data_IF_237873739150
#
_entry.id   IF_237873739150
#
_cell.length_a   1.000
_cell.length_b   1.000
_cell.length_c   1.000
_cell.angle_alpha   90.00
_cell.angle_beta   90.00
_cell.angle_gamma   90.00
#
_symmetry.space_group_name_H-M   'P 1'
#
loop_
_entity.id
_entity.type
_entity.pdbx_description
1 polymer ?
#
# COMPACT_ATOMS: atom_id res chain seq x y z
N UNK A 1 -29.22 8.66 -11.49
CA UNK A 1 -28.17 10.06 -10.96
C UNK A 1 -28.67 9.80 -9.44
N UNK A 2 -28.29 9.12 -9.13
CA UNK A 2 -28.30 8.87 -7.38
C UNK A 2 -27.19 9.49 -6.63
N UNK A 3 -27.93 10.51 -6.24
CA UNK A 3 -27.48 12.18 -5.41
C UNK A 3 -26.87 11.59 -3.95
N UNK A 4 -26.27 10.29 -4.14
CA UNK A 4 -25.28 9.94 -2.97
C UNK A 4 -24.52 10.80 -2.62
N UNK A 5 -25.07 11.10 -0.62
CA UNK A 5 -23.70 12.31 -0.17
C UNK A 5 -22.29 11.80 -0.53
N UNK A 6 -21.86 12.09 -1.34
CA UNK A 6 -20.08 11.33 -1.59
C UNK A 6 -19.44 11.71 -0.38
N UNK A 7 -19.36 12.64 0.74
CA UNK A 7 -18.02 12.56 1.54
C UNK A 7 -18.84 11.72 2.93
N UNK A 8 -17.96 10.89 2.37
CA UNK A 8 -18.15 9.47 3.54
C UNK A 8 -16.84 9.93 4.67
N UNK A 9 -17.19 9.92 5.68
CA UNK A 9 -16.38 10.10 6.87
C UNK A 9 -16.55 8.70 7.80
N UNK A 10 -15.29 7.99 7.60
CA UNK A 10 -14.52 7.16 8.36
C UNK A 10 -13.77 6.85 9.68
N UNK A 11 -14.07 6.26 10.52
CA UNK A 11 -13.34 6.49 12.20
C UNK A 11 -11.89 5.55 11.81
N UNK A 12 -11.05 5.89 11.92
CA UNK A 12 -9.78 4.92 11.73
C UNK A 12 -9.17 5.66 13.69
N UNK A 13 -8.37 4.84 13.79
CA UNK A 13 -7.59 5.09 15.64
C UNK A 13 -6.56 6.10 15.52
N UNK A 14 -6.14 6.00 14.86
CA UNK A 14 -4.43 6.41 14.45
C UNK A 14 -4.89 8.17 13.91
N UNK A 15 -6.00 8.77 13.19
CA UNK A 15 -6.08 9.67 13.13
C UNK A 15 -7.44 10.35 13.09
N UNK A 16 -8.25 9.42 13.63
CA UNK A 16 -9.97 10.16 14.33
C UNK A 16 -10.64 10.03 12.94
N UNK A 17 -11.26 10.73 12.69
CA UNK A 17 -12.45 10.84 11.81
C UNK A 17 -11.45 11.61 10.53
N UNK A 18 -12.02 10.20 9.16
CA UNK A 18 -11.35 10.92 8.01
C UNK A 18 -12.07 11.12 7.25
N UNK A 19 -12.35 12.41 6.00
CA UNK A 19 -13.32 12.65 5.36
C UNK A 19 -12.96 12.39 4.05
N UNK A 20 -13.14 11.80 3.34
CA UNK A 20 -12.63 11.89 2.06
C UNK A 20 -13.62 12.67 1.40
N UNK A 21 -12.41 13.36 0.26
CA UNK A 21 -12.93 15.01 -0.44
C UNK A 21 -12.96 15.09 -1.93
N UNK A 22 -12.62 13.25 -2.43
CA UNK A 22 -12.91 13.68 -3.94
C UNK A 22 -13.72 12.18 -4.09
N UNK A 23 -14.83 12.30 -5.16
CA UNK A 23 -15.56 11.43 -5.44
C UNK A 23 -15.06 10.49 -6.10
N UNK A 24 -13.94 10.34 -7.36
CA UNK A 24 -13.15 9.47 -7.81
C UNK A 24 -12.42 8.60 -6.33
N UNK A 25 -11.69 9.04 -5.57
CA UNK A 25 -11.52 8.37 -4.22
C UNK A 25 -12.10 7.26 -3.46
N UNK A 26 -13.75 7.88 -3.34
CA UNK A 26 -14.92 7.53 -3.04
C UNK A 26 -15.06 6.15 -4.07
N UNK A 27 -15.13 6.24 -5.24
CA UNK A 27 -15.75 4.83 -6.10
C UNK A 27 -14.53 4.09 -6.01
N UNK A 28 -13.20 4.35 -5.95
CA UNK A 28 -12.07 3.15 -5.78
C UNK A 28 -12.03 2.89 -4.30
N UNK A 29 -12.59 3.67 -3.63
CA UNK A 29 -12.58 2.80 -2.27
C UNK A 29 -13.46 1.95 -2.11
N UNK A 30 -14.64 1.90 -2.79
CA UNK A 30 -15.60 0.73 -3.05
C UNK A 30 -15.19 -0.01 -3.46
N UNK A 31 -14.82 -0.18 -5.01
CA UNK A 31 -14.15 -0.98 -5.75
C UNK A 31 -13.91 -2.06 -5.08
N UNK A 32 -14.08 -3.29 -5.90
CA UNK A 32 -13.37 -4.79 -5.31
C UNK A 32 -11.82 -5.23 -5.08
N UNK A 33 -11.20 -4.61 -5.97
CA UNK A 33 -9.61 -4.50 -6.07
C UNK A 33 -8.94 -3.80 -5.34
N UNK A 34 -9.64 -2.39 -4.15
CA UNK A 34 -9.63 -1.91 -3.15
C UNK A 34 -9.86 -2.72 -1.52
N UNK A 35 -10.91 -3.11 -1.89
CA UNK A 35 -11.98 -3.81 -1.04
C UNK A 35 -11.08 -5.44 -0.03
N UNK A 36 -10.63 -5.70 -1.38
CA UNK A 36 -9.52 -7.15 -1.42
C UNK A 36 -8.40 -7.20 -0.05
N UNK A 37 -7.71 -5.66 0.07
CA UNK A 37 -6.96 -5.22 1.12
C UNK A 37 -7.53 -5.26 2.24
N UNK A 38 -8.76 -5.48 2.72
CA UNK A 38 -8.99 -5.73 3.85
C UNK A 38 -9.10 -7.10 4.52
N UNK A 39 -8.72 -8.16 3.43
CA UNK A 39 -8.41 -9.70 3.65
C UNK A 39 -6.79 -9.61 3.49
N UNK A 40 -5.89 -8.19 3.33
CA UNK A 40 -4.04 -8.66 3.60
C UNK A 40 -4.13 -7.68 4.67
N UNK A 41 -3.31 -8.43 5.27
CA UNK A 41 -2.16 -7.46 6.50
C UNK A 41 -1.15 -7.06 6.41
N UNK A 42 -1.34 -5.97 7.10
CA UNK A 42 -0.22 -4.95 6.53
C UNK A 42 1.16 -5.66 6.72
N UNK A 43 1.06 -6.11 8.24
CA UNK A 43 2.68 -6.54 8.68
C UNK A 43 2.61 -8.14 8.58
N UNK A 44 1.81 -8.85 7.80
CA UNK A 44 1.75 -10.37 7.73
C UNK A 44 1.93 -11.63 8.95
N UNK A 45 2.91 -11.77 9.48
CA UNK A 45 3.52 -12.37 10.55
C UNK A 45 3.64 -12.24 11.79
N UNK A 46 3.30 -10.54 11.89
CA UNK A 46 4.07 -9.89 13.22
C UNK A 46 3.07 -10.01 14.01
N UNK A 47 1.75 -9.95 13.91
CA UNK A 47 0.71 -10.71 14.73
C UNK A 47 1.38 -12.00 15.85
N UNK A 48 2.17 -12.87 15.52
CA UNK A 48 2.48 -13.66 16.26
C UNK A 48 3.80 -13.34 17.27
N UNK A 49 4.28 -12.12 16.99
CA UNK A 49 4.72 -10.91 18.17
C UNK A 49 4.12 -10.10 19.00
N UNK A 50 3.38 -9.46 17.85
CA UNK A 50 2.58 -8.19 18.27
C UNK A 50 1.53 -8.44 18.08
N UNK A 51 0.69 -9.48 19.22
CA UNK A 51 -0.55 -9.88 18.90
C UNK A 51 -1.83 -8.61 18.70
N UNK A 52 -1.54 -6.81 19.02
CA UNK A 52 -2.31 -6.26 17.99
C UNK A 52 -2.04 -5.64 16.93
N UNK A 53 -0.91 -6.50 16.22
CA UNK A 53 -0.94 -6.13 14.44
C UNK A 53 -1.27 -6.85 13.80
N UNK A 54 -2.58 -6.39 13.84
CA UNK A 54 -3.83 -7.11 12.76
C UNK A 54 -4.45 -6.31 12.06
N UNK A 55 -3.87 -5.06 11.63
CA UNK A 55 -4.29 -3.65 10.79
C UNK A 55 -3.73 -4.36 9.39
N UNK A 56 -4.76 -4.14 8.07
CA UNK A 56 -4.82 -4.17 7.39
C UNK A 56 -4.09 -3.49 6.36
N UNK A 57 -4.06 -3.82 4.75
CA UNK A 57 -3.05 -2.52 4.03
C UNK A 57 -4.36 -1.60 3.87
N UNK A 58 -5.80 -2.24 3.77
CA UNK A 58 -7.21 -0.77 3.46
C UNK A 58 -7.10 -0.17 4.43
N UNK A 59 -6.72 -0.32 6.03
CA UNK A 59 -6.57 0.76 7.11
C UNK A 59 -5.07 1.74 6.48
N UNK A 60 -4.09 1.04 5.76
CA UNK A 60 -2.66 1.80 5.48
C UNK A 60 -3.66 3.10 4.05
N UNK A 61 -4.25 2.56 3.44
CA UNK A 61 -4.47 2.92 1.87
C UNK A 61 -5.48 4.41 2.42
N UNK A 62 -6.29 4.05 3.20
CA UNK A 62 -7.24 5.16 3.65
C UNK A 62 -6.11 6.12 4.95
N UNK A 63 -5.67 5.93 5.70
CA UNK A 63 -4.70 7.03 5.77
C UNK A 63 -3.58 7.48 5.51
N UNK A 64 -2.67 7.17 4.20
CA UNK A 64 -2.29 7.24 3.78
C UNK A 64 -3.04 8.51 2.36
N UNK A 65 -3.90 8.05 1.94
CA UNK A 65 -4.80 8.72 1.34
C UNK A 65 -5.60 10.01 2.56
N UNK A 66 -5.17 10.11 3.92
CA UNK A 66 -5.79 11.14 4.71
C UNK A 66 -4.59 12.12 4.54
N UNK A 67 -3.31 11.63 4.95
CA UNK A 67 -2.31 12.57 4.88
C UNK A 67 -2.10 13.06 3.28
N UNK A 68 -1.90 12.67 2.28
CA UNK A 68 -2.12 13.27 1.42
C UNK A 68 -2.82 14.09 1.07
N UNK A 69 -4.47 14.28 1.28
CA UNK A 69 -5.38 15.10 1.27
C UNK A 69 -5.04 16.69 2.06
N UNK A 70 -3.93 16.32 3.39
CA UNK A 70 -3.61 17.06 3.99
C UNK A 70 -2.91 17.64 3.82
N UNK A 71 -1.56 17.12 3.14
CA UNK A 71 -0.53 17.81 2.69
C UNK A 71 -0.48 18.43 1.31
N UNK A 72 -1.60 18.38 0.69
CA UNK A 72 -2.14 19.04 -0.53
C UNK A 72 -2.62 20.26 -0.26
N UNK A 73 -3.10 20.43 1.27
CA UNK A 73 -3.83 20.87 1.34
C UNK A 73 -2.84 22.11 2.10
N UNK A 74 -2.03 22.23 2.83
CA UNK A 74 -0.61 22.72 3.54
C UNK A 74 -0.17 22.99 2.04
N UNK A 75 0.25 22.51 1.63
CA UNK A 75 1.49 22.86 -0.09
C UNK A 75 0.51 24.32 -0.68
N UNK A 76 -1.05 23.88 -0.96
CA UNK A 76 -1.87 24.96 -1.45
C UNK A 76 -1.67 25.89 -0.09
N UNK A 77 -2.41 26.27 0.46
CA UNK A 77 -1.74 27.55 1.58
C UNK A 77 -0.64 28.36 1.69
N UNK A 78 0.52 27.27 1.36
CA UNK A 78 1.52 28.10 0.93
C UNK A 78 2.10 28.47 -0.11
N UNK A 79 0.97 28.39 -1.00
CA UNK A 79 1.43 29.07 -2.37
C UNK A 79 1.51 28.59 -3.49
N UNK A 80 1.95 26.88 -2.77
CA UNK A 80 2.39 25.89 -4.09
C UNK A 80 0.86 25.44 -5.36
N UNK A 81 1.01 25.91 -6.39
CA UNK A 81 0.47 25.74 -7.29
C UNK A 81 -0.11 23.99 -7.59
N UNK A 82 -1.49 23.74 -7.20
CA UNK A 82 -1.62 22.59 -7.57
C UNK A 82 -3.30 22.61 -7.79
N UNK A 83 -3.44 21.84 -8.80
CA UNK A 83 -5.06 22.06 -9.12
C UNK A 83 -5.97 21.15 -8.78
N UNK A 84 -7.17 20.94 -9.31
CA UNK A 84 -8.18 20.14 -8.54
C UNK A 84 -7.61 18.76 -8.99
N UNK A 85 -7.82 18.64 -10.45
CA UNK A 85 -7.28 17.29 -11.31
C UNK A 85 -5.34 16.32 -10.52
N UNK A 86 -5.01 17.36 -10.73
CA UNK A 86 -3.31 17.08 -9.49
C UNK A 86 -4.23 16.21 -8.32
N UNK A 87 -4.78 17.02 -7.69
CA UNK A 87 -5.14 16.90 -5.64
C UNK A 87 -5.85 15.44 -6.33
N UNK A 88 -6.59 15.48 -6.74
CA UNK A 88 -7.46 14.24 -7.17
C UNK A 88 -6.54 12.80 -7.46
N UNK A 89 -5.63 13.16 -8.77
CA UNK A 89 -5.35 12.17 -9.36
C UNK A 89 -3.88 11.89 -7.80
N UNK A 90 -3.19 12.80 -7.27
CA UNK A 90 -2.30 12.78 -6.10
C UNK A 90 -2.85 11.39 -5.10
N UNK A 91 -4.21 11.88 -4.90
CA UNK A 91 -5.08 11.11 -4.09
C UNK A 91 -5.34 9.88 -4.43
N UNK A 92 -5.60 9.42 -5.78
CA UNK A 92 -6.16 8.17 -6.14
C UNK A 92 -4.64 7.48 -6.35
N UNK A 93 -3.34 7.95 -6.28
CA UNK A 93 -2.16 7.21 -6.73
C UNK A 93 -1.80 6.96 -4.91
N UNK A 94 -2.35 7.50 -4.45
CA UNK A 94 -1.83 7.04 -3.03
C UNK A 94 -2.60 5.92 -2.30
N UNK A 95 -3.90 6.14 -2.97
CA UNK A 95 -5.02 4.90 -2.50
C UNK A 95 -4.74 3.74 -2.67
N UNK A 96 -4.43 3.86 -4.40
CA UNK A 96 -3.76 2.81 -5.38
C UNK A 96 -2.12 1.71 -5.03
N UNK A 97 -1.65 3.28 -4.56
CA UNK A 97 -0.25 2.81 -4.37
C UNK A 97 0.39 1.43 -3.93
N UNK A 98 -0.72 0.74 -2.83
CA UNK A 98 -0.20 -0.66 -2.57
C UNK A 98 -1.48 -1.78 -2.99
N UNK A 99 -1.98 -1.40 -3.96
CA UNK A 99 -3.02 -2.28 -4.63
C UNK A 99 -2.45 -3.78 -5.03
N UNK A 100 -1.11 -3.88 -6.01
CA UNK A 100 -0.68 -4.75 -6.11
C UNK A 100 -0.33 -5.79 -5.30
N UNK A 101 -0.31 -5.56 -3.51
CA UNK A 101 0.37 -6.54 -2.85
C UNK A 101 -1.03 -8.05 -2.75
N UNK A 102 -0.32 -8.81 -2.55
CA UNK A 102 -0.85 -10.19 -2.51
C UNK A 102 -0.68 -10.80 -0.84
N UNK A 103 -1.04 -11.85 -0.43
CA UNK A 103 -1.23 -12.28 1.04
C UNK A 103 0.35 -12.22 1.23
N UNK A 104 0.63 -11.83 2.61
CA UNK A 104 2.34 -11.91 2.62
C UNK A 104 2.91 -11.82 1.77
N UNK A 105 2.76 -10.49 1.20
CA UNK A 105 3.72 -10.17 0.08
C UNK A 105 4.71 -10.91 -0.18
N UNK A 106 5.75 -10.46 0.32
CA UNK A 106 7.51 -10.86 0.65
C UNK A 106 7.36 -12.71 0.42
N UNK A 107 6.63 -13.08 1.36
CA UNK A 107 6.30 -14.84 0.86
C UNK A 107 5.99 -15.29 -0.86
N UNK A 108 5.01 -14.49 -1.30
CA UNK A 108 4.38 -14.76 -2.26
C UNK A 108 5.22 -14.64 -3.66
N UNK A 109 5.83 -12.75 -3.46
CA UNK A 109 6.97 -12.92 -4.55
C UNK A 109 7.98 -13.25 -5.03
N UNK A 110 8.68 -14.41 -3.43
CA UNK A 110 10.02 -14.75 -4.03
C UNK A 110 9.76 -16.14 -4.22
N UNK A 111 8.23 -16.99 -3.55
CA UNK A 111 8.00 -18.49 -3.57
C UNK A 111 7.08 -18.41 -4.78
N UNK A 112 6.11 -17.94 -5.47
CA UNK A 112 5.38 -18.21 -6.23
C UNK A 112 5.23 -17.65 -7.87
N UNK A 113 5.52 -15.95 -7.68
CA UNK A 113 5.62 -15.62 -9.47
C UNK A 113 6.86 -14.89 -9.09
N UNK A 114 7.78 -15.75 -9.68
CA UNK A 114 9.38 -15.27 -9.76
C UNK A 114 9.16 -13.91 -10.51
N UNK A 115 10.03 -12.70 -10.11
CA UNK A 115 10.29 -11.57 -10.86
C UNK A 115 9.24 -10.53 -11.13
N UNK A 116 7.93 -10.63 -10.61
CA UNK A 116 6.84 -10.11 -10.02
C UNK A 116 6.86 -9.31 -8.73
N UNK A 117 7.07 -8.06 -8.96
CA UNK A 117 7.48 -7.26 -7.68
C UNK A 117 5.60 -6.99 -8.03
N UNK A 118 5.19 -6.54 -6.45
CA UNK A 118 3.69 -5.67 -5.83
C UNK A 118 3.79 -4.31 -7.20
N UNK A 119 5.06 -3.47 -7.33
CA UNK A 119 4.77 -2.20 -7.84
C UNK A 119 4.06 -2.69 -9.12
N UNK A 120 4.93 -3.76 -9.99
CA UNK A 120 4.17 -3.80 -11.48
C UNK A 120 2.86 -4.78 -11.20
N UNK A 121 2.64 -5.47 -10.18
CA UNK A 121 0.76 -5.37 -10.06
C UNK A 121 0.18 -4.38 -9.79
N UNK A 122 0.56 -3.42 -9.19
CA UNK A 122 -0.56 -1.95 -8.50
C UNK A 122 -0.67 -1.53 -10.22
N UNK A 123 1.04 -1.15 -11.00
CA UNK A 123 0.60 -0.36 -12.69
C UNK A 123 -0.53 -1.44 -13.30
N UNK A 124 -0.32 -2.72 -13.40
CA UNK A 124 -1.04 -3.15 -14.04
C UNK A 124 -2.50 -3.33 -13.41
N UNK A 125 -3.41 -3.53 -12.38
CA UNK A 125 -4.68 -3.38 -11.58
C UNK A 125 -4.73 -1.72 -11.70
N UNK A 126 -4.01 -0.47 -11.65
CA UNK A 126 -4.07 1.07 -12.20
C UNK A 126 -4.58 1.44 -13.34
N UNK A 127 -3.84 0.46 -14.51
CA UNK A 127 -4.26 0.57 -15.89
C UNK A 127 -5.41 -0.22 -16.18
N UNK A 128 -5.58 -1.24 -15.42
CA UNK A 128 -7.15 -1.83 -15.72
C UNK A 128 -8.63 -0.93 -15.31
N UNK A 129 -8.01 -0.50 -13.96
CA UNK A 129 -9.23 0.12 -13.30
C UNK A 129 -9.10 1.99 -14.41
N UNK A 130 -8.18 1.90 -14.85
CA UNK A 130 -8.41 3.38 -15.62
C UNK A 130 -8.96 3.31 -17.08
N UNK A 131 -8.76 1.68 -17.48
CA UNK A 131 -9.80 1.31 -18.53
C UNK A 131 -11.33 1.27 -18.24
N UNK A 132 -11.72 0.67 -16.98
CA UNK A 132 -12.93 0.65 -16.73
C UNK A 132 -13.59 2.04 -16.34
N UNK A 133 -12.96 3.18 -15.80
CA UNK A 133 -13.17 4.44 -15.62
C UNK A 133 -12.95 5.30 -16.75
N UNK A 134 -12.69 4.95 -18.03
CA UNK A 134 -12.70 5.54 -18.84
C UNK A 134 -11.59 7.40 -18.66
N UNK A 135 -10.47 6.27 -18.20
CA UNK A 135 -9.28 7.17 -18.50
C UNK A 135 -9.29 8.40 -17.12
N UNK A 136 -9.91 8.14 -15.99
CA UNK A 136 -10.35 8.85 -15.16
C UNK A 136 -8.96 9.02 -14.13
N UNK A 137 -8.08 7.95 -14.28
CA UNK A 137 -6.42 7.74 -13.45
C UNK A 137 -5.45 8.08 -14.33
N UNK A 138 -5.55 8.93 -15.42
CA UNK A 138 -4.27 9.22 -16.20
C UNK A 138 -3.50 9.93 -15.53
N UNK A 139 -4.13 10.86 -14.70
CA UNK A 139 -3.21 11.83 -13.75
C UNK A 139 -2.86 10.93 -12.83
N UNK A 140 -3.20 9.97 -12.02
CA UNK A 140 -3.01 9.28 -10.97
C UNK A 140 -1.20 8.50 -11.40
N UNK A 141 -1.65 8.02 -12.41
CA UNK A 141 -0.99 6.46 -13.17
C UNK A 141 0.41 7.18 -13.93
N UNK A 142 -0.07 8.49 -14.02
CA UNK A 142 1.29 9.79 -14.25
C UNK A 142 2.11 10.05 -13.25
N UNK A 143 1.54 10.39 -11.94
CA UNK A 143 1.91 10.76 -10.88
C UNK A 143 2.94 9.69 -9.80
N UNK A 144 1.98 8.61 -9.90
CA UNK A 144 2.62 7.18 -9.65
C UNK A 144 3.63 6.47 -10.62
N UNK A 145 4.04 6.69 -11.61
CA UNK A 145 5.26 6.31 -12.50
C UNK A 145 6.32 7.14 -12.87
N UNK A 146 6.07 8.58 -11.55
CA UNK A 146 7.76 9.75 -12.14
C UNK A 146 7.27 10.07 -13.80
N UNK A 147 6.55 10.21 -14.08
CA UNK A 147 5.70 11.31 -15.55
C UNK A 147 5.03 12.35 -15.29
N UNK A 148 4.66 12.77 -14.58
CA UNK A 148 3.92 14.16 -14.43
C UNK A 148 5.33 14.72 -14.52
N UNK A 149 4.98 16.36 -14.75
CA UNK A 149 5.95 17.48 -14.89
C UNK A 149 6.45 17.97 -13.62
N UNK A 150 5.18 18.22 -12.25
CA UNK A 150 5.71 18.45 -11.17
C UNK A 150 5.69 16.86 -10.13
N UNK A 151 7.19 16.90 -10.31
CA UNK A 151 7.73 15.52 -9.48
C UNK A 151 7.57 16.11 -7.98
N UNK A 152 7.17 16.95 -7.18
CA UNK A 152 7.15 16.45 -5.94
C UNK A 152 5.60 15.92 -5.77
N UNK A 153 4.96 15.74 -6.50
CA UNK A 153 3.46 15.27 -5.83
C UNK A 153 3.82 13.28 -6.52
N UNK A 154 4.76 12.72 -7.43
CA UNK A 154 5.35 11.55 -7.43
C UNK A 154 5.98 11.46 -5.83
N UNK A 155 6.78 12.59 -5.61
CA UNK A 155 7.45 12.81 -3.90
C UNK A 155 6.61 12.38 -2.80
N UNK A 156 5.49 13.06 -2.60
CA UNK A 156 4.26 12.80 -1.71
C UNK A 156 3.67 11.21 -1.64
N UNK A 157 3.71 10.47 -3.15
CA UNK A 157 3.55 9.04 -3.35
C UNK A 157 4.66 8.44 -2.88
N UNK A 158 5.76 8.49 -3.13
CA UNK A 158 7.13 7.75 -3.08
C UNK A 158 8.28 8.46 -2.97
N UNK A 159 9.16 8.66 -1.76
CA UNK A 159 10.03 9.35 -1.73
C UNK A 159 11.04 8.97 0.17
N UNK A 160 11.13 9.88 0.38
CA UNK A 160 12.05 9.76 1.97
C UNK A 160 11.05 10.08 2.62
N UNK A 161 9.94 11.23 2.18
CA UNK A 161 9.30 11.35 3.05
C UNK A 161 7.84 11.65 3.04
N UNK A 162 7.16 10.64 2.20
CA UNK A 162 5.82 10.36 1.24
C UNK A 162 5.01 9.90 2.11
N UNK A 163 3.63 9.75 2.22
CA UNK A 163 2.65 9.66 2.82
C UNK A 163 2.54 8.02 3.35
N UNK A 164 2.81 7.43 2.34
CA UNK A 164 2.89 5.90 2.58
C UNK A 164 3.94 5.44 3.79
N UNK A 165 4.94 5.99 4.42
CA UNK A 165 6.08 5.88 5.26
C UNK A 165 5.51 6.80 6.40
N UNK A 166 4.24 8.14 6.22
CA UNK A 166 4.27 8.27 7.56
C UNK A 166 2.72 7.76 7.85
N UNK A 167 2.22 7.18 7.04
CA UNK A 167 1.32 6.17 7.81
C UNK A 167 1.32 4.83 8.38
N UNK A 168 2.64 4.36 7.34
CA UNK A 168 2.58 2.71 7.95
C UNK A 168 3.31 3.20 9.57
N UNK A 169 4.23 4.33 9.39
CA UNK A 169 5.37 4.38 10.45
C UNK A 169 4.22 4.31 11.90
N UNK A 170 3.71 5.47 11.97
CA UNK A 170 2.87 5.66 12.50
C UNK A 170 1.81 4.70 13.17
N UNK A 171 0.94 4.10 11.84
CA UNK A 171 0.01 2.84 12.23
C UNK A 171 1.09 1.61 12.90
N UNK A 172 1.47 1.35 12.22
CA UNK A 172 2.33 -0.09 12.93
C UNK A 172 2.83 0.44 14.18
N UNK A 173 3.44 1.31 14.43
CA UNK A 173 3.46 1.45 15.99
C UNK A 173 2.44 1.46 17.41
N UNK A 174 1.43 2.20 16.59
CA UNK A 174 -0.03 2.21 16.99
C UNK A 174 -0.41 0.47 17.28
N UNK A 175 -0.67 0.00 16.53
CA UNK A 175 -1.30 -1.36 16.34
C UNK A 175 0.33 -2.57 17.29
N UNK A 176 1.02 -2.46 16.85
CA UNK A 176 2.18 -3.34 17.52
C UNK A 176 2.48 -2.79 18.80
N UNK A 177 1.95 -1.91 19.21
CA UNK A 177 2.14 -0.92 20.88
C UNK A 177 3.97 -0.23 21.16
N UNK A 178 4.83 -0.54 19.73
CA UNK A 178 5.87 -0.10 20.23
C UNK A 178 5.80 1.52 19.31
N UNK A 179 5.93 1.84 21.44
CA UNK A 179 5.57 3.72 21.06
C UNK A 179 6.86 4.05 20.74
N UNK A 180 8.05 3.54 20.97
CA UNK A 180 9.00 4.28 19.84
C UNK A 180 9.26 5.01 18.50
N UNK A 181 8.42 3.97 17.92
CA UNK A 181 7.78 4.07 16.45
C UNK A 181 7.16 5.04 15.95
N UNK A 182 6.42 5.92 16.86
CA UNK A 182 5.44 7.15 16.71
C UNK A 182 5.83 8.85 16.31
N UNK A 183 5.79 8.72 14.96
CA UNK A 183 6.13 10.00 14.85
C UNK A 183 5.28 10.90 14.27
N UNK A 184 5.46 12.09 14.76
CA UNK A 184 4.60 13.59 14.52
C UNK A 184 4.14 13.59 13.34
N UNK A 185 3.47 12.62 12.60
CA UNK A 185 2.92 12.73 11.02
C UNK A 185 2.38 14.46 10.62
N UNK A 186 1.31 14.60 11.14
CA UNK A 186 0.95 15.84 11.53
C UNK A 186 2.07 17.13 11.11
N UNK A 187 2.83 16.97 11.97
CA UNK A 187 3.93 18.15 12.49
C UNK A 187 4.54 17.93 10.90
N UNK A 188 4.97 17.01 10.55
CA UNK A 188 5.82 16.75 9.27
C UNK A 188 5.27 17.53 8.30
N UNK A 189 4.04 17.29 7.67
CA UNK A 189 3.49 17.78 6.86
C UNK A 189 2.85 18.91 6.69
N UNK A 190 2.72 19.59 7.94
CA UNK A 190 2.73 20.87 8.57
C UNK A 190 4.17 21.73 8.27
N UNK A 191 4.97 21.56 7.70
CA UNK A 191 6.36 21.96 7.92
C UNK A 191 6.88 21.71 5.86
N UNK A 192 6.20 20.91 5.57
CA UNK A 192 6.02 20.31 3.86
C UNK A 192 5.97 21.98 3.06
N UNK A 193 6.87 22.05 2.25
CA UNK A 193 6.72 23.19 1.42
C UNK A 193 7.39 22.58 -0.46
N UNK A 194 7.56 23.24 -0.94
CA UNK A 194 8.11 22.67 -2.49
C UNK A 194 9.54 24.12 -2.79
N UNK A 195 10.40 23.41 -3.14
CA UNK A 195 10.85 24.08 -4.15
C UNK A 195 12.16 23.63 -5.11
N UNK A 196 12.26 24.33 -5.79
CA UNK A 196 12.07 24.02 -7.83
C UNK A 196 12.28 22.36 -7.56
N UNK A 197 10.74 22.42 -7.81
CA UNK A 197 10.19 21.43 -8.07
C UNK A 197 9.96 20.20 -7.23
N UNK A 198 10.63 20.20 -6.10
CA UNK A 198 10.90 19.02 -5.27
C UNK A 198 10.81 19.22 -3.54
N UNK A 199 9.71 18.30 -2.89
CA UNK A 199 9.78 18.30 -1.72
C UNK A 199 10.39 18.69 -0.48
N UNK A 200 10.46 20.04 0.35
CA UNK A 200 10.99 20.33 1.20
C UNK A 200 10.55 20.09 2.31
N UNK A 201 11.41 20.62 3.64
CA UNK A 201 11.27 21.07 4.90
C UNK A 201 11.17 21.98 5.21
N UNK A 202 10.38 22.60 6.02
CA UNK A 202 10.85 24.21 6.35
C UNK A 202 12.08 23.72 7.67
N UNK A 203 13.03 24.72 8.23
CA UNK A 203 14.36 24.25 9.16
C UNK A 203 13.37 24.32 10.49
N UNK A 204 12.35 24.52 11.01
CA UNK A 204 11.87 24.52 12.48
C UNK A 204 10.90 22.89 12.27
N UNK A 205 11.14 22.61 11.41
CA UNK A 205 10.63 21.09 11.38
C UNK A 205 11.94 20.37 11.64
N UNK A 206 13.29 20.51 11.77
CA UNK A 206 14.39 19.73 11.57
C UNK A 206 13.91 18.45 13.10
N UNK A 207 13.96 18.79 13.77
CA UNK A 207 13.73 17.84 15.22
C UNK A 207 12.18 17.05 14.66
N UNK A 208 11.27 17.00 14.01
CA UNK A 208 10.47 16.46 13.51
C UNK A 208 11.42 15.34 13.01
N UNK A 209 11.95 15.90 11.85
CA UNK A 209 12.31 14.88 10.81
C UNK A 209 13.75 13.81 11.85
N UNK A 210 14.66 14.76 12.55
CA UNK A 210 15.46 13.78 13.51
C UNK A 210 14.45 12.64 14.23
N UNK A 211 13.19 13.29 14.95
CA UNK A 211 12.24 12.13 15.18
C UNK A 211 12.00 10.96 14.02
N UNK A 212 11.80 11.40 13.17
CA UNK A 212 11.25 10.52 12.72
C UNK A 212 11.95 9.54 11.47
N UNK A 213 13.49 9.61 11.50
CA UNK A 213 14.50 9.04 11.29
C UNK A 213 14.97 7.86 12.30
N UNK A 214 15.03 8.25 13.66
CA UNK A 214 14.78 7.67 14.10
C UNK A 214 13.84 6.58 14.95
N UNK A 215 12.67 6.84 14.64
CA UNK A 215 11.57 5.98 14.73
C UNK A 215 11.62 4.92 13.89
N UNK A 216 11.61 5.84 12.42
CA UNK A 216 12.07 4.53 11.46
C UNK A 216 12.99 3.70 11.48
N UNK A 217 14.63 4.24 11.51
CA UNK A 217 15.20 2.87 12.29
C UNK A 217 14.68 2.21 13.63
N UNK A 218 14.01 2.62 14.71
CA UNK A 218 13.62 1.45 15.98
C UNK A 218 12.84 0.47 15.36
N UNK A 219 11.75 0.41 14.51
CA UNK A 219 10.59 0.02 13.42
C UNK A 219 11.35 -0.71 12.68
N UNK A 220 12.52 -0.70 12.16
CA UNK A 220 13.05 -1.68 11.65
C UNK A 220 13.49 -2.77 12.57
N UNK A 221 14.63 -2.47 13.06
CA UNK A 221 14.71 -2.97 14.33
C UNK A 221 13.65 -4.31 15.09
N UNK A 222 13.10 -3.39 15.64
CA UNK A 222 12.05 -4.15 16.41
C UNK A 222 10.48 -4.68 15.98
N UNK A 223 10.05 -4.08 14.68
CA UNK A 223 8.98 -4.55 14.13
C UNK A 223 9.79 -5.65 12.92
N UNK A 224 9.69 -4.80 11.81
CA UNK A 224 9.72 -5.51 10.39
C UNK A 224 10.98 -6.72 10.48
N UNK A 225 12.58 -6.36 10.93
CA UNK A 225 13.43 -7.34 11.10
C UNK A 225 12.92 -8.19 12.57
N UNK A 226 12.17 -8.18 12.98
CA UNK A 226 12.20 -9.09 14.64
C UNK A 226 12.43 -10.77 14.37
N UNK A 227 13.43 -11.61 14.87
CA UNK A 227 13.73 -12.59 14.57
C UNK A 227 12.64 -13.59 14.16
N UNK A 228 11.71 -13.19 15.28
CA UNK A 228 10.52 -14.38 15.11
C UNK A 228 9.34 -14.63 13.72
N UNK A 229 9.16 -12.52 13.99
CA UNK A 229 8.45 -12.73 12.37
C UNK A 229 9.04 -13.05 10.76
N UNK A 230 10.47 -13.06 11.14
CA UNK A 230 11.47 -13.49 9.89
C UNK A 230 11.47 -14.90 10.43
N UNK A 231 11.98 -15.67 11.45
CA UNK A 231 11.52 -17.48 11.30
C UNK A 231 9.93 -17.38 10.56
N UNK A 232 9.10 -17.13 11.03
CA UNK A 232 7.69 -17.21 10.43
C UNK A 232 7.67 -17.22 9.16
N UNK A 233 7.93 -15.92 8.53
CA UNK A 233 7.91 -15.58 7.40
C UNK A 233 9.07 -16.79 6.63
N UNK A 234 10.15 -17.29 6.60
CA UNK A 234 10.97 -18.31 6.19
C UNK A 234 10.10 -19.32 6.50
N UNK A 235 9.60 -19.86 7.40
CA UNK A 235 8.76 -21.17 7.79
C UNK A 235 7.33 -21.26 6.31
N UNK A 236 6.69 -20.14 6.28
CA UNK A 236 5.65 -19.81 5.01
C UNK A 236 6.65 -20.40 3.56
N UNK A 237 7.10 -18.99 3.58
CA UNK A 237 7.97 -19.26 2.04
C UNK A 237 8.36 -20.64 2.11
N UNK A 238 9.09 -21.70 2.59
CA UNK A 238 9.82 -22.87 3.00
C UNK A 238 8.53 -24.21 2.40
N UNK A 239 6.96 -23.46 2.82
CA UNK A 239 5.73 -24.56 2.71
C UNK A 239 5.77 -23.99 1.66
N UNK A 240 5.37 -22.79 1.09
CA UNK A 240 4.84 -22.42 0.06
C UNK A 240 5.55 -23.24 -1.36
N UNK A 241 6.74 -23.00 -0.80
CA UNK A 241 8.07 -24.00 -2.35
C UNK A 241 8.21 -25.21 -2.28
N UNK A 242 7.86 -25.60 -1.52
CA UNK A 242 7.57 -27.60 -1.22
C UNK A 242 6.22 -27.74 -1.66
N UNK A 243 5.14 -27.08 -1.84
CA UNK A 243 4.08 -27.18 -2.08
C UNK A 243 4.14 -27.20 -3.33
N UNK A 244 4.38 -26.52 -3.96
CA UNK A 244 4.89 -26.61 -5.25
C UNK A 244 5.72 -27.04 -5.86
N UNK A 245 6.86 -27.67 -5.11
CA UNK A 245 7.50 -29.28 -5.69
C UNK A 245 6.79 -30.19 -5.79
N UNK A 246 5.64 -29.92 -4.99
CA UNK A 246 4.80 -31.43 -4.55
C UNK A 246 4.04 -31.31 -5.89
N UNK A 247 3.23 -30.12 -5.77
CA UNK A 247 2.11 -30.47 -7.02
C UNK A 247 2.80 -29.94 -8.81
N UNK A 248 4.38 -29.73 -8.89
CA UNK A 248 4.87 -30.09 -10.10
C UNK A 248 5.48 -31.83 -9.93
N UNK A 249 5.29 -32.48 -9.22
CA UNK A 249 5.77 -33.67 -9.04
C UNK A 249 4.54 -34.42 -9.34
N UNK A 250 3.60 -34.27 -9.82
CA UNK A 250 2.33 -34.46 -9.86
C UNK A 250 1.46 -35.05 -8.51
N UNK A 251 1.83 -34.79 -7.02
CA UNK A 251 1.26 -35.04 -6.00
C UNK A 251 -0.30 -34.16 -5.64
N UNK A 252 -0.88 -34.63 -5.50
CA UNK A 252 -2.05 -33.87 -4.99
C UNK A 252 -1.80 -33.33 -3.39
N UNK A 253 -1.49 -31.87 -3.78
CA UNK A 253 -1.95 -30.52 -2.61
C UNK A 253 -3.03 -29.92 -2.90
N UNK A 254 -3.64 -29.79 -1.80
CA UNK A 254 -5.15 -29.03 -1.61
C UNK A 254 -4.17 -27.39 -1.98
N UNK A 255 -5.32 -26.47 -2.44
CA UNK A 255 -5.16 -24.91 -2.38
C UNK A 255 -6.29 -24.94 -2.75
N UNK A 256 -7.13 -23.87 -2.19
CA UNK A 256 -8.10 -22.80 -2.54
C UNK A 256 -7.99 -22.57 -4.06
N UNK A 257 -9.28 -22.58 -4.94
CA UNK A 257 -8.96 -22.00 -6.51
C UNK A 257 -8.26 -20.97 -6.83
N UNK A 258 -7.91 -19.68 -5.91
CA UNK A 258 -7.68 -18.68 -6.06
C UNK A 258 -5.96 -19.18 -6.14
N UNK A 259 -5.29 -20.11 -5.30
CA UNK A 259 -4.02 -20.58 -4.99
C UNK A 259 -3.66 -21.04 -5.95
N UNK A 260 -4.37 -21.73 -6.15
CA UNK A 260 -4.46 -23.29 -7.17
C UNK A 260 -2.77 -22.81 -8.67
N UNK A 261 -3.58 -22.27 -9.29
CA UNK A 261 -2.84 -21.44 -10.36
C UNK A 261 -0.97 -21.29 -10.20
N UNK A 262 -1.17 -20.74 -9.00
CA UNK A 262 0.00 -20.30 -8.38
C UNK A 262 0.60 -21.33 -8.27
N UNK A 263 0.08 -22.30 -7.63
CA UNK A 263 1.23 -23.80 -6.67
C UNK A 263 1.46 -24.11 -8.16
N UNK A 264 0.59 -24.65 -8.74
CA UNK A 264 0.50 -25.70 -9.72
C UNK A 264 1.65 -25.72 -11.25
N UNK A 265 1.11 -23.62 -11.29
CA UNK A 265 1.98 -23.28 -12.81
C UNK A 265 3.16 -22.72 -12.15
N UNK A 266 4.50 -23.28 -13.06
CA UNK A 266 5.33 -22.37 -13.09
C UNK A 266 5.12 -20.69 -14.22
N UNK A 267 4.72 -19.67 -12.99
CA UNK A 267 4.45 -18.06 -13.87
C UNK A 267 6.11 -17.59 -13.57
N UNK A 268 6.35 -16.73 -14.78
CA UNK A 268 7.22 -16.37 -14.85
C UNK A 268 6.67 -14.79 -14.86
N UNK A 269 7.54 -13.80 -15.19
CA UNK A 269 6.67 -12.22 -15.50
C UNK A 269 6.06 -12.13 -16.94
N UNK A 270 6.47 -12.66 -17.63
CA UNK A 270 6.72 -12.81 -18.89
C UNK A 270 5.21 -13.55 -19.46
N UNK A 271 4.53 -14.38 -18.50
CA UNK A 271 3.38 -15.47 -18.56
C UNK A 271 2.32 -14.65 -17.94
N UNK A 272 2.89 -14.27 -16.71
CA UNK A 272 1.88 -13.00 -15.47
C UNK A 272 1.44 -11.54 -16.49
N UNK A 273 2.16 -11.18 -17.02
CA UNK A 273 2.24 -9.93 -17.60
C UNK A 273 1.02 -10.69 -19.14
N UNK A 274 1.22 -11.48 -19.83
CA UNK A 274 0.38 -11.56 -21.06
C UNK A 274 -0.81 -12.24 -20.57
N UNK A 275 -1.77 -12.65 -19.76
CA UNK A 275 -2.79 -13.26 -19.20
C UNK A 275 -3.44 -12.94 -18.63
N UNK A 276 -4.32 -11.72 -18.79
CA UNK A 276 -5.29 -10.92 -17.71
C UNK A 276 -6.20 -11.72 -17.02
N UNK A 277 -6.18 -13.43 -17.16
CA UNK A 277 -6.99 -14.56 -16.18
C UNK A 277 -6.29 -14.49 -15.24
N UNK A 278 -4.78 -14.79 -15.16
CA UNK A 278 -4.01 -14.74 -14.40
C UNK A 278 -3.90 -13.50 -13.33
N UNK A 279 -4.16 -12.47 -13.76
CA UNK A 279 -4.14 -11.13 -13.08
C UNK A 279 -5.42 -11.09 -11.88
N UNK A 280 -7.01 -12.01 -12.58
CA UNK A 280 -7.83 -11.70 -12.12
C UNK A 280 -7.64 -12.91 -10.81
N UNK A 281 -7.07 -13.84 -10.65
CA UNK A 281 -6.84 -14.86 -10.00
C UNK A 281 -6.22 -14.14 -8.86
N UNK A 282 -4.93 -13.39 -9.47
CA UNK A 282 -3.81 -12.98 -8.19
C UNK A 282 -5.05 -11.90 -7.50
N UNK A 283 -6.04 -11.29 -7.80
CA UNK A 283 -6.81 -10.52 -7.60
C UNK A 283 -7.53 -11.03 -6.36
N UNK A 284 -8.20 -12.53 -7.09
CA UNK A 284 -8.69 -12.76 -5.91
C UNK A 284 -8.21 -13.34 -4.44
N UNK A 285 -6.77 -13.58 -4.80
CA UNK A 285 -6.06 -14.08 -3.20
C UNK A 285 -6.07 -13.38 -2.17
N UNK A 286 -6.31 -13.71 -0.96
CA UNK A 286 -5.81 -12.65 -0.42
C UNK A 286 -5.24 -14.16 1.39
N UNK A 287 -4.91 -13.13 2.75
CA UNK A 287 -4.35 -14.20 3.57
C UNK A 287 -4.92 -15.26 3.45
N UNK A 288 -6.71 -15.79 3.74
CA UNK A 288 -7.57 -16.65 3.68
C UNK A 288 -6.42 -18.15 3.12
N UNK A 289 -6.81 -17.44 1.94
CA UNK A 289 -6.16 -18.58 0.97
C UNK A 289 -4.85 -19.09 1.01
N UNK A 290 -3.54 -18.39 2.07
CA UNK A 290 -2.51 -19.25 1.98
C UNK A 290 -2.85 -19.61 3.38
N UNK A 291 -3.47 -19.70 4.48
CA UNK A 291 -3.75 -19.93 5.78
C UNK A 291 -4.78 -21.56 5.79
N UNK A 292 -5.67 -21.14 4.63
CA UNK A 292 -6.51 -22.44 4.72
C UNK A 292 -5.71 -23.51 3.80
N UNK A 293 -5.04 -23.53 2.91
CA UNK A 293 -4.48 -24.51 2.13
C UNK A 293 -3.81 -25.38 2.47
#
# INVERSE_FOLDING_TARGET
MSNHNKHKILNDPVYGFITIQHELSFDLMDHPHVQRLRRISQLGLSNLVYPGAVHNRFHHAIGALHLMQEAIAVLRAKGTEISDSEAEGACAAILLHDIGHGPFSHALEHSIVKGVHHEDISTLIMARLNDELNGALDTAIAIFNDHHPKKFLHQLVSSQLDMDRMDYLARDSFYSGVAEGKIGSERIIKMLDVNNNELVVEEKGIYSIEKFLMARRLMYWQVYLHRTVLCAEFMLMSALRRAKELAQSGKEVFTTPALSTFIHESLDRTKFFADDAILDQFCELDDSDVLCS
#
